data_IF_036296272512
#
_entry.id   IF_036296272512
#
_cell.length_a   1.000
_cell.length_b   1.000
_cell.length_c   1.000
_cell.angle_alpha   90.00
_cell.angle_beta   90.00
_cell.angle_gamma   90.00
#
_symmetry.space_group_name_H-M   'P 1'
#
loop_
_entity.id
_entity.type
_entity.pdbx_description
1 polymer ?
#
# COMPACT_ATOMS: atom_id res chain seq x y z
N UNK A 1 59.60 27.67 51.94
CA UNK A 1 60.22 26.83 53.10
C UNK A 1 59.87 25.59 52.64
N UNK A 2 61.38 24.93 52.79
CA UNK A 2 61.74 23.44 52.79
C UNK A 2 61.13 23.01 53.79
N UNK A 3 60.59 21.52 54.08
CA UNK A 3 61.86 20.39 53.25
C UNK A 3 61.08 18.86 53.73
N UNK A 4 61.55 17.70 52.95
CA UNK A 4 62.23 17.00 53.31
C UNK A 4 60.65 15.38 53.69
N UNK A 5 60.85 13.93 52.93
CA UNK A 5 60.42 13.03 53.11
C UNK A 5 61.47 12.32 54.24
N UNK A 6 61.36 11.41 55.34
CA UNK A 6 61.26 9.98 54.71
C UNK A 6 60.41 8.62 55.67
N UNK A 7 60.26 7.69 54.82
CA UNK A 7 60.86 6.17 55.14
C UNK A 7 60.46 5.54 56.01
N UNK A 8 59.95 4.00 56.04
CA UNK A 8 59.37 2.49 55.96
C UNK A 8 60.07 2.13 57.32
N UNK A 9 59.60 1.22 58.06
CA UNK A 9 60.34 -0.31 57.72
C UNK A 9 58.90 -1.27 58.46
N UNK A 10 59.35 -2.20 57.48
CA UNK A 10 58.39 -4.07 57.66
C UNK A 10 59.57 -4.62 58.84
N UNK A 11 58.84 -5.93 59.65
CA UNK A 11 58.84 -7.40 58.85
C UNK A 11 57.58 -8.18 59.32
N UNK A 12 57.26 -8.98 58.65
CA UNK A 12 57.22 -10.37 58.90
C UNK A 12 57.14 -11.09 59.75
N UNK A 13 55.93 -12.56 58.82
CA UNK A 13 55.78 -13.73 59.43
C UNK A 13 55.79 -14.55 60.89
N UNK A 14 54.57 -15.59 60.80
CA UNK A 14 54.74 -17.04 61.27
C UNK A 14 53.20 -17.74 61.23
N UNK A 15 53.18 -18.41 60.23
CA UNK A 15 53.52 -19.94 60.74
C UNK A 15 51.82 -20.57 61.21
N UNK A 16 51.24 -21.79 61.16
CA UNK A 16 51.41 -22.74 60.53
C UNK A 16 50.35 -23.78 60.22
N UNK A 17 50.65 -24.49 59.12
CA UNK A 17 49.82 -25.66 58.94
C UNK A 17 48.61 -25.96 59.58
N UNK A 18 47.44 -26.54 58.86
CA UNK A 18 47.08 -28.20 59.35
C UNK A 18 45.85 -28.69 57.80
N UNK A 19 46.17 -29.78 57.38
CA UNK A 19 45.73 -30.32 56.22
C UNK A 19 44.68 -31.14 56.22
N UNK A 20 43.65 -31.14 55.41
CA UNK A 20 42.25 -32.07 55.31
C UNK A 20 41.91 -32.19 54.00
N UNK A 21 42.41 -33.33 53.41
CA UNK A 21 41.89 -33.70 52.09
C UNK A 21 40.28 -33.79 52.15
N UNK A 22 39.53 -33.19 51.62
CA UNK A 22 38.26 -34.12 50.89
C UNK A 22 37.55 -34.14 49.66
N UNK A 23 37.74 -35.20 48.89
CA UNK A 23 37.57 -35.98 47.43
C UNK A 23 36.09 -35.12 47.70
N UNK A 24 35.59 -34.24 46.53
CA UNK A 24 34.08 -34.07 45.75
C UNK A 24 34.17 -34.43 44.86
N UNK A 25 33.17 -35.58 44.19
CA UNK A 25 32.70 -35.59 43.24
C UNK A 25 32.41 -34.29 42.06
N UNK A 26 33.02 -34.45 40.72
CA UNK A 26 32.43 -33.25 39.67
C UNK A 26 31.15 -33.63 39.30
N UNK A 27 29.71 -33.01 39.47
CA UNK A 27 29.10 -33.50 38.63
C UNK A 27 28.96 -32.40 37.60
N UNK A 28 28.83 -32.75 36.65
CA UNK A 28 28.92 -31.91 34.96
C UNK A 28 27.17 -31.65 34.63
N UNK A 29 27.20 -30.11 34.56
CA UNK A 29 25.50 -29.71 34.11
C UNK A 29 25.38 -29.67 32.74
N UNK A 30 24.16 -30.87 32.79
CA UNK A 30 23.65 -31.03 31.41
C UNK A 30 23.10 -29.52 31.01
N UNK A 31 23.57 -29.20 30.29
CA UNK A 31 22.77 -28.10 29.65
C UNK A 31 21.52 -28.21 28.48
N UNK A 32 20.75 -28.11 29.34
CA UNK A 32 19.22 -28.47 28.49
C UNK A 32 19.12 -26.78 27.61
N UNK A 33 19.40 -27.59 26.34
CA UNK A 33 19.53 -26.34 25.41
C UNK A 33 17.53 -25.65 24.44
N UNK A 34 16.92 -25.16 25.81
CA UNK A 34 15.29 -24.66 25.76
C UNK A 34 15.42 -24.31 24.52
N UNK A 35 14.84 -24.20 23.17
CA UNK A 35 14.73 -24.05 22.36
C UNK A 35 13.46 -23.11 22.56
N UNK A 36 13.07 -21.91 22.84
CA UNK A 36 11.70 -21.31 23.06
C UNK A 36 11.89 -20.75 21.42
N UNK A 37 10.68 -21.52 20.77
CA UNK A 37 10.32 -21.45 19.70
C UNK A 37 8.90 -20.19 19.98
N UNK A 38 9.42 -18.84 19.95
CA UNK A 38 8.60 -17.66 20.00
C UNK A 38 7.97 -17.34 18.81
N UNK A 39 6.41 -17.75 18.60
CA UNK A 39 5.88 -17.69 17.59
C UNK A 39 5.17 -16.31 17.76
N UNK A 40 5.94 -15.31 17.53
CA UNK A 40 5.22 -14.07 17.86
C UNK A 40 4.46 -13.87 16.14
N UNK A 41 3.59 -14.97 16.02
CA UNK A 41 2.88 -14.28 14.69
C UNK A 41 2.03 -13.00 14.95
N UNK A 42 3.04 -11.70 14.56
CA UNK A 42 2.84 -10.85 13.66
C UNK A 42 2.13 -11.14 12.15
N UNK A 43 1.58 -11.41 11.95
CA UNK A 43 0.61 -11.67 10.86
C UNK A 43 1.01 -10.21 9.92
N UNK A 44 1.92 -9.99 9.62
CA UNK A 44 2.54 -9.11 8.57
C UNK A 44 2.07 -9.42 7.17
N UNK A 45 0.73 -8.79 6.93
CA UNK A 45 0.43 -8.98 5.03
C UNK A 45 1.39 -8.82 4.48
N UNK A 46 1.91 -10.12 3.80
CA UNK A 46 3.03 -10.20 2.26
C UNK A 46 2.58 -9.34 0.62
N UNK A 47 3.66 -8.70 0.64
CA UNK A 47 3.24 -7.29 0.17
C UNK A 47 4.07 -7.60 -1.18
N UNK A 48 3.56 -7.49 -2.73
CA UNK A 48 4.51 -7.30 -3.60
C UNK A 48 4.77 -6.23 -4.02
N UNK A 49 5.86 -5.49 -4.47
CA UNK A 49 6.10 -4.67 -5.53
C UNK A 49 5.71 -4.35 -6.58
N UNK A 50 5.91 -3.13 -7.67
CA UNK A 50 5.32 -3.51 -9.08
C UNK A 50 6.67 -3.66 -9.64
N UNK A 51 7.57 -3.35 -8.88
CA UNK A 51 9.38 -3.70 -9.51
C UNK A 51 9.43 -5.09 -9.68
N UNK A 52 9.10 -5.81 -8.43
CA UNK A 52 9.02 -7.15 -8.47
C UNK A 52 8.35 -8.21 -9.44
N UNK A 53 7.19 -7.29 -9.35
CA UNK A 53 5.89 -8.27 -10.59
C UNK A 53 7.06 -7.86 -12.52
N UNK A 54 7.58 -6.95 -12.20
CA UNK A 54 8.03 -7.06 -13.69
C UNK A 54 9.46 -7.23 -13.62
N UNK A 55 10.23 -7.89 -13.03
CA UNK A 55 11.09 -8.50 -13.23
C UNK A 55 10.92 -9.80 -13.18
N UNK A 56 9.75 -10.80 -12.63
CA UNK A 56 9.81 -12.25 -12.73
C UNK A 56 8.72 -12.69 -13.99
N UNK A 57 8.21 -11.32 -14.55
CA UNK A 57 7.50 -11.59 -15.90
C UNK A 57 8.62 -11.92 -16.90
N UNK A 58 10.31 -11.32 -16.77
CA UNK A 58 11.28 -11.31 -17.31
C UNK A 58 11.25 -10.35 -18.49
N UNK A 59 12.57 -10.40 -19.37
CA UNK A 59 12.99 -9.41 -20.26
C UNK A 59 11.61 -9.45 -21.46
N UNK A 60 11.17 -10.31 -21.68
CA UNK A 60 9.91 -10.54 -23.26
C UNK A 60 9.28 -10.25 -23.73
N UNK A 61 8.33 -9.39 -22.37
CA UNK A 61 7.18 -9.40 -22.21
C UNK A 61 6.89 -7.95 -23.07
N UNK A 62 6.50 -7.95 -24.08
CA UNK A 62 6.04 -6.07 -24.68
C UNK A 62 4.93 -6.07 -23.43
N UNK A 63 4.94 -4.87 -22.90
CA UNK A 63 4.57 -3.99 -22.14
C UNK A 63 2.75 -3.99 -22.83
N UNK A 64 2.20 -4.82 -22.54
CA UNK A 64 0.51 -5.35 -23.48
C UNK A 64 -0.65 -4.69 -22.38
N UNK A 65 -0.13 -3.60 -21.84
CA UNK A 65 -0.75 -2.20 -21.41
C UNK A 65 -0.57 -1.12 -21.86
N UNK A 66 0.58 -0.65 -23.32
CA UNK A 66 0.48 0.71 -23.70
C UNK A 66 2.16 0.70 -23.93
N UNK A 67 2.34 2.05 -24.53
CA UNK A 67 3.54 2.31 -24.93
C UNK A 67 4.49 2.37 -24.12
N UNK A 68 4.22 2.57 -22.19
CA UNK A 68 5.02 2.80 -21.30
C UNK A 68 6.03 1.47 -21.01
N UNK A 69 7.29 1.57 -21.04
CA UNK A 69 7.84 0.89 -20.57
C UNK A 69 8.65 1.21 -18.91
N UNK A 70 8.08 0.66 -17.40
CA UNK A 70 8.21 1.24 -16.76
C UNK A 70 9.62 0.64 -16.07
N UNK A 71 10.69 -0.09 -16.64
CA UNK A 71 11.49 -0.37 -16.29
C UNK A 71 12.33 0.48 -16.57
N UNK A 72 12.43 1.46 -18.02
CA UNK A 72 12.88 2.36 -18.47
C UNK A 72 12.23 4.12 -17.53
N UNK A 73 11.21 3.93 -18.18
CA UNK A 73 10.49 4.95 -17.68
C UNK A 73 10.58 5.07 -15.75
N UNK A 74 10.47 6.43 -15.17
CA UNK A 74 10.08 7.12 -13.59
C UNK A 74 8.80 6.78 -13.73
N UNK A 75 7.67 5.79 -14.18
CA UNK A 75 6.62 5.36 -13.63
C UNK A 75 5.95 5.84 -12.44
N UNK A 76 4.39 6.19 -12.52
CA UNK A 76 3.86 6.90 -10.84
C UNK A 76 2.06 6.79 -11.24
N UNK A 77 1.40 5.75 -10.52
CA UNK A 77 0.14 5.44 -10.88
C UNK A 77 -0.49 6.20 -9.69
N UNK A 78 -1.64 7.27 -10.23
CA UNK A 78 -2.50 8.02 -9.58
C UNK A 78 -3.83 7.75 -9.74
N UNK A 79 -4.41 7.54 -8.66
CA UNK A 79 -5.21 6.28 -8.28
C UNK A 79 -6.82 7.47 -7.32
N UNK A 80 -7.64 6.85 -7.59
CA UNK A 80 -8.95 7.19 -7.13
C UNK A 80 -9.85 6.69 -6.36
N UNK A 81 -10.66 6.55 -4.97
CA UNK A 81 -11.51 6.03 -4.19
C UNK A 81 -12.49 6.56 -3.98
N UNK A 82 -13.06 5.46 -3.94
CA UNK A 82 -14.76 6.12 -3.44
C UNK A 82 -15.86 6.32 -4.68
N UNK A 83 -15.43 7.25 -5.66
CA UNK A 83 -16.10 7.56 -6.86
C UNK A 83 -17.45 6.58 -7.64
N UNK A 84 -17.83 6.72 -8.67
CA UNK A 84 -18.16 7.78 -8.66
C UNK A 84 -19.12 8.94 -8.15
N UNK A 85 -18.52 10.33 -8.24
CA UNK A 85 -19.44 11.86 -7.74
C UNK A 85 -19.79 12.31 -8.62
N UNK A 86 -20.41 13.43 -8.37
CA UNK A 86 -20.95 14.65 -9.07
C UNK A 86 -19.36 15.89 -9.77
N UNK A 87 -18.37 15.06 -8.68
CA UNK A 87 -17.23 15.81 -9.19
C UNK A 87 -16.21 14.75 -10.57
N UNK A 88 -16.64 13.77 -10.76
CA UNK A 88 -16.01 12.90 -11.53
C UNK A 88 -15.85 13.07 -13.13
N UNK A 89 -17.21 13.81 -13.46
CA UNK A 89 -17.10 14.48 -14.76
C UNK A 89 -15.48 15.58 -15.34
N UNK A 90 -15.62 16.59 -13.76
CA UNK A 90 -14.92 16.98 -13.78
C UNK A 90 -13.10 17.24 -13.93
N UNK A 91 -13.15 15.82 -12.88
CA UNK A 91 -11.81 15.24 -12.63
C UNK A 91 -11.31 14.63 -13.70
N UNK A 92 -12.47 13.61 -14.37
CA UNK A 92 -12.24 13.49 -16.15
C UNK A 92 -11.50 13.95 -17.26
N UNK A 93 -12.75 15.29 -16.96
CA UNK A 93 -11.73 16.75 -17.72
C UNK A 93 -10.61 16.99 -17.90
N UNK A 94 -10.24 17.27 -16.79
CA UNK A 94 -8.77 17.71 -16.38
C UNK A 94 -7.50 16.04 -16.58
N UNK A 95 -7.65 14.81 -16.66
CA UNK A 95 -7.09 13.96 -16.72
C UNK A 95 -6.85 14.15 -18.50
N UNK A 96 -8.02 14.44 -19.08
CA UNK A 96 -8.23 14.44 -20.27
C UNK A 96 -7.10 15.47 -20.97
N UNK A 97 -7.33 16.87 -20.72
CA UNK A 97 -6.39 17.79 -20.71
C UNK A 97 -5.11 17.68 -20.47
N UNK A 98 -4.67 16.58 -19.49
CA UNK A 98 -3.50 16.70 -19.13
C UNK A 98 -2.77 15.57 -19.64
N UNK A 99 -3.63 14.50 -20.59
CA UNK A 99 -2.96 13.44 -20.88
C UNK A 99 -2.56 12.35 -20.24
N UNK A 100 -3.12 12.19 -18.59
CA UNK A 100 -3.30 11.33 -17.68
C UNK A 100 -3.77 9.95 -17.63
N UNK A 101 -3.59 9.08 -17.97
CA UNK A 101 -4.32 7.82 -17.31
C UNK A 101 -4.67 7.89 -16.01
N UNK A 102 -5.56 7.22 -15.22
CA UNK A 102 -5.81 7.02 -14.12
C UNK A 102 -6.30 5.78 -13.77
N UNK A 103 -6.24 5.17 -12.27
CA UNK A 103 -6.93 3.80 -12.24
C UNK A 103 -7.95 3.82 -10.99
N UNK A 104 -9.37 4.27 -11.27
CA UNK A 104 -10.42 4.19 -9.84
C UNK A 104 -10.72 2.91 -9.61
N UNK A 105 -10.62 3.24 -8.08
CA UNK A 105 -11.63 2.52 -7.23
C UNK A 105 -12.90 2.61 -6.72
N UNK A 106 -13.76 2.34 -7.62
CA UNK A 106 -15.12 2.74 -7.38
C UNK A 106 -15.63 2.07 -5.69
N UNK A 107 -16.75 2.81 -5.43
CA UNK A 107 -17.94 2.26 -4.53
C UNK A 107 -18.69 1.54 -5.24
N UNK A 108 -19.58 0.36 -5.00
CA UNK A 108 -20.97 -0.15 -5.54
C UNK A 108 -22.26 0.86 -5.04
N UNK A 109 -22.53 0.72 -3.81
CA UNK A 109 -23.67 1.45 -3.07
C UNK A 109 -23.85 3.11 -3.13
N UNK A 110 -24.77 3.55 -3.70
CA UNK A 110 -25.03 5.05 -4.48
C UNK A 110 -23.95 5.86 -5.22
N UNK A 111 -22.87 4.88 -5.96
CA UNK A 111 -22.21 5.54 -7.13
C UNK A 111 -21.93 4.72 -8.18
N UNK A 112 -21.25 3.40 -7.89
CA UNK A 112 -21.25 2.84 -9.95
C UNK A 112 -22.90 3.01 -10.49
N UNK A 113 -23.92 2.30 -9.86
CA UNK A 113 -25.19 2.45 -10.38
C UNK A 113 -25.71 3.96 -10.70
N UNK A 114 -25.31 4.84 -10.19
CA UNK A 114 -25.97 6.25 -9.68
C UNK A 114 -25.10 7.26 -11.10
N UNK A 115 -24.13 6.65 -11.71
CA UNK A 115 -23.37 7.29 -12.31
C UNK A 115 -22.80 6.07 -13.46
N UNK A 116 -23.83 5.97 -14.41
CA UNK A 116 -23.25 5.06 -15.06
C UNK A 116 -22.45 5.18 -16.41
N UNK A 117 -22.71 6.15 -16.72
CA UNK A 117 -22.28 6.98 -18.02
C UNK A 117 -20.73 8.07 -17.42
N UNK A 118 -20.45 7.70 -16.10
CA UNK A 118 -19.29 8.26 -15.99
C UNK A 118 -18.29 6.70 -15.59
N UNK A 119 -18.83 5.93 -15.28
CA UNK A 119 -18.29 4.55 -15.28
C UNK A 119 -17.60 4.09 -16.71
N UNK A 120 -18.36 4.16 -17.79
CA UNK A 120 -18.46 3.96 -19.29
C UNK A 120 -17.28 5.40 -19.94
N UNK A 121 -17.31 6.60 -19.15
CA UNK A 121 -16.23 7.58 -19.71
C UNK A 121 -14.80 7.29 -19.12
N UNK A 122 -14.97 6.42 -17.80
CA UNK A 122 -13.56 5.86 -17.44
C UNK A 122 -13.13 5.39 -18.57
N UNK A 123 -13.50 4.13 -18.68
CA UNK A 123 -13.16 2.99 -19.95
C UNK A 123 -12.67 3.64 -21.32
N UNK A 124 -13.97 4.16 -21.90
CA UNK A 124 -13.63 5.12 -22.89
C UNK A 124 -12.41 5.87 -23.40
N UNK A 125 -11.85 6.64 -21.90
CA UNK A 125 -10.94 7.70 -22.32
C UNK A 125 -9.69 6.86 -21.79
N UNK A 126 -9.32 5.34 -21.60
CA UNK A 126 -7.90 4.71 -20.97
C UNK A 126 -8.04 5.00 -19.76
N UNK A 127 -8.83 4.73 -18.56
CA UNK A 127 -8.92 4.50 -17.35
C UNK A 127 -8.54 3.30 -17.20
N UNK A 128 -7.86 3.13 -16.07
CA UNK A 128 -8.80 1.41 -15.59
C UNK A 128 -10.02 1.78 -14.69
N UNK A 129 -10.44 0.49 -14.22
CA UNK A 129 -11.96 0.66 -13.53
C UNK A 129 -11.36 -0.96 -12.51
N UNK A 130 -11.29 -0.64 -11.12
CA UNK A 130 -11.61 -1.48 -10.16
C UNK A 130 -12.63 -1.21 -9.41
N UNK A 131 -12.99 -2.08 -8.22
CA UNK A 131 -13.61 -2.04 -7.37
C UNK A 131 -13.21 -1.68 -6.23
N UNK A 132 -13.79 -1.12 -5.05
CA UNK A 132 -14.00 -0.57 -3.88
C UNK A 132 -14.81 -1.11 -3.11
N UNK A 133 -15.35 -2.37 -2.74
CA UNK A 133 -16.48 -3.10 -2.20
C UNK A 133 -17.88 -2.56 -2.54
N UNK A 134 -18.76 -2.85 -1.74
CA UNK A 134 -20.17 -2.13 -2.13
C UNK A 134 -20.43 -1.29 -1.11
N UNK A 135 -20.38 -1.26 -0.06
CA UNK A 135 -20.69 -0.29 0.95
C UNK A 135 -19.46 0.06 1.87
N UNK A 136 -18.23 0.07 1.96
CA UNK A 136 -17.14 0.69 2.61
C UNK A 136 -17.19 -0.04 3.61
N UNK A 137 -17.47 -1.36 3.83
CA UNK A 137 -17.18 -2.10 5.08
C UNK A 137 -15.75 -2.68 5.56
N UNK A 138 -15.19 -2.80 6.50
CA UNK A 138 -13.98 -3.36 6.72
C UNK A 138 -14.35 -4.68 6.63
N UNK A 139 -13.26 -5.09 5.49
CA UNK A 139 -13.73 -6.50 5.38
C UNK A 139 -13.00 -7.84 6.24
N UNK A 140 -11.71 -7.27 7.18
CA UNK A 140 -11.36 -7.75 8.20
C UNK A 140 -12.00 -8.18 9.30
N UNK A 141 -13.67 -7.48 9.30
CA UNK A 141 -14.30 -7.04 10.50
C UNK A 141 -16.01 -7.83 10.37
N UNK A 142 -15.95 -8.31 9.20
CA UNK A 142 -17.42 -9.26 8.72
C UNK A 142 -16.60 -10.45 8.56
N UNK A 143 -18.32 -11.29 7.93
CA UNK A 143 -17.85 -12.75 8.39
C UNK A 143 -18.01 -13.47 6.71
N UNK A 144 -16.86 -14.18 6.06
CA UNK A 144 -16.67 -14.73 4.70
C UNK A 144 -17.73 -14.55 3.91
N UNK A 145 -19.19 -14.48 3.93
CA UNK A 145 -19.84 -14.44 3.34
C UNK A 145 -20.41 -12.71 3.06
N UNK A 146 -20.14 -11.82 3.93
CA UNK A 146 -20.59 -10.69 3.85
C UNK A 146 -19.62 -9.88 3.36
N UNK A 147 -18.25 -10.70 2.99
CA UNK A 147 -16.93 -9.95 2.17
C UNK A 147 -17.07 -10.38 0.80
N UNK A 148 -18.17 -11.87 0.22
CA UNK A 148 -17.90 -12.09 -1.27
C UNK A 148 -18.86 -11.23 -1.63
N UNK A 149 -20.19 -11.12 -0.54
CA UNK A 149 -21.11 -10.02 -1.28
C UNK A 149 -20.38 -8.42 -1.56
N UNK A 150 -19.62 -7.94 -0.61
CA UNK A 150 -18.91 -6.79 -0.57
C UNK A 150 -17.90 -6.73 -1.89
N UNK A 151 -17.71 -7.54 -2.34
CA UNK A 151 -16.41 -7.92 -3.32
C UNK A 151 -17.67 -7.87 -4.73
N UNK A 152 -18.50 -9.08 -5.02
CA UNK A 152 -19.26 -8.98 -6.04
C UNK A 152 -20.16 -8.14 -6.75
N UNK A 153 -20.34 -7.44 -5.51
CA UNK A 153 -21.84 -6.54 -5.90
C UNK A 153 -21.14 -5.24 -6.99
N UNK A 154 -19.93 -4.72 -6.59
CA UNK A 154 -19.35 -3.30 -7.59
C UNK A 154 -19.14 -4.47 -8.54
N UNK A 155 -18.24 -5.26 -8.65
CA UNK A 155 -17.59 -5.93 -9.77
C UNK A 155 -18.78 -6.36 -10.49
N UNK A 156 -19.95 -6.88 -10.32
CA UNK A 156 -21.38 -7.40 -11.22
C UNK A 156 -21.84 -5.79 -11.82
N UNK A 157 -21.61 -4.66 -11.24
CA UNK A 157 -22.60 -3.60 -11.79
C UNK A 157 -21.43 -3.02 -12.59
N UNK A 158 -19.80 -2.65 -12.21
CA UNK A 158 -18.68 -2.23 -13.54
C UNK A 158 -18.90 -3.41 -14.41
N UNK A 159 -19.15 -4.58 -14.55
CA UNK A 159 -18.96 -5.85 -15.67
C UNK A 159 -20.32 -5.39 -16.38
N UNK A 160 -21.74 -5.14 -15.90
CA UNK A 160 -22.94 -4.93 -16.61
C UNK A 160 -23.02 -3.70 -17.25
N UNK A 161 -22.10 -2.61 -16.89
CA UNK A 161 -21.84 -1.55 -17.55
C UNK A 161 -21.03 -1.04 -18.33
N UNK A 162 -19.97 -1.89 -18.29
CA UNK A 162 -18.40 -1.78 -19.26
C UNK A 162 -18.06 -2.75 -19.69
N UNK A 163 -18.96 -4.15 -19.90
CA UNK A 163 -18.54 -5.40 -20.32
C UNK A 163 -17.56 -5.91 -20.20
N UNK A 164 -16.93 -5.50 -18.76
CA UNK A 164 -15.40 -5.65 -17.97
C UNK A 164 -15.49 -5.78 -16.79
N UNK A 165 -15.32 -7.01 -16.62
CA UNK A 165 -15.14 -7.75 -15.29
C UNK A 165 -14.30 -6.66 -14.39
N UNK A 166 -13.84 -6.38 -13.05
CA UNK A 166 -12.64 -6.14 -12.68
C UNK A 166 -11.33 -7.34 -12.12
N UNK A 167 -10.73 -6.84 -12.10
CA UNK A 167 -9.67 -8.16 -11.75
C UNK A 167 -8.87 -7.36 -10.70
N UNK A 168 -8.84 -5.49 -10.18
CA UNK A 168 -8.47 -5.19 -9.06
C UNK A 168 -9.32 -4.74 -8.30
N UNK A 169 -9.09 -4.90 -6.53
CA UNK A 169 -9.74 -4.27 -5.74
C UNK A 169 -8.98 -3.38 -4.90
N UNK A 170 -9.41 -2.57 -3.93
CA UNK A 170 -8.77 -1.85 -2.95
C UNK A 170 -9.71 -2.02 -1.64
N UNK A 171 -8.78 -2.84 -0.59
CA UNK A 171 -9.63 -2.92 0.32
C UNK A 171 -9.86 -1.51 1.39
N UNK A 172 -10.81 -1.22 1.37
CA UNK A 172 -11.26 -0.24 2.73
C UNK A 172 -10.01 0.11 3.48
N UNK A 173 -9.78 0.96 3.34
CA UNK A 173 -8.69 1.85 4.93
C UNK A 173 -6.96 1.02 4.26
N UNK A 174 -7.10 -0.03 3.54
CA UNK A 174 -6.13 -1.14 3.09
C UNK A 174 -6.11 -1.79 4.08
N UNK A 175 -7.28 -2.04 4.64
CA UNK A 175 -7.28 -3.56 5.69
C UNK A 175 -7.09 -4.75 5.24
N UNK A 176 -6.18 -5.64 5.10
CA UNK A 176 -6.53 -7.23 4.74
C UNK A 176 -5.68 -7.92 5.68
N UNK A 177 -6.42 -9.46 5.24
CA UNK A 177 -5.32 -10.10 5.99
C UNK A 177 -5.55 -11.63 5.43
N UNK A 178 -5.17 -12.94 5.57
CA UNK A 178 -5.86 -14.20 5.08
C UNK A 178 -6.97 -14.62 4.26
N UNK A 179 -7.63 -14.25 4.96
CA UNK A 179 -9.61 -14.82 5.09
C UNK A 179 -9.53 -13.65 3.72
N UNK A 180 -9.28 -12.52 3.71
CA UNK A 180 -9.62 -11.70 2.46
C UNK A 180 -9.28 -12.21 1.18
N UNK A 181 -7.65 -12.12 1.19
CA UNK A 181 -6.88 -12.55 0.23
C UNK A 181 -7.19 -13.81 -0.14
N UNK A 182 -7.55 -15.11 0.45
CA UNK A 182 -8.04 -15.95 0.13
C UNK A 182 -9.63 -15.80 -0.61
N UNK A 183 -10.66 -15.30 -0.04
CA UNK A 183 -11.61 -15.00 -0.69
C UNK A 183 -11.25 -14.08 -2.04
N UNK A 184 -10.69 -12.86 -1.73
CA UNK A 184 -9.89 -11.87 -3.91
C UNK A 184 -9.71 -13.17 -4.38
N UNK A 185 -8.71 -14.21 -3.91
CA UNK A 185 -8.17 -15.23 -4.94
C UNK A 185 -9.50 -16.41 -5.82
N UNK A 186 -10.35 -16.96 -4.69
CA UNK A 186 -11.56 -17.14 -5.32
C UNK A 186 -12.41 -16.51 -6.44
N UNK A 187 -12.35 -15.20 -6.34
CA UNK A 187 -13.23 -14.41 -6.93
C UNK A 187 -12.41 -13.49 -8.53
N UNK A 188 -11.06 -13.93 -8.34
CA UNK A 188 -9.74 -13.90 -9.30
C UNK A 188 -9.76 -12.24 -9.09
N UNK A 189 -9.40 -11.54 -7.84
CA UNK A 189 -9.49 -10.54 -7.65
C UNK A 189 -7.72 -10.48 -7.22
N UNK A 190 -6.87 -9.33 -7.47
CA UNK A 190 -5.80 -8.86 -6.90
C UNK A 190 -6.15 -7.21 -5.62
N UNK A 191 -5.17 -7.47 -4.80
CA UNK A 191 -5.65 -6.02 -3.92
C UNK A 191 -4.31 -4.94 -4.19
N UNK A 192 -4.87 -3.76 -4.33
CA UNK A 192 -4.12 -2.63 -4.66
C UNK A 192 -3.72 -1.98 -3.47
N UNK A 193 -2.99 -1.65 -3.05
CA UNK A 193 -2.88 -1.12 -1.73
C UNK A 193 -1.83 0.98 -2.21
N UNK A 194 -1.06 1.13 -1.49
CA UNK A 194 -0.74 2.65 -1.90
C UNK A 194 0.67 3.04 -1.14
N UNK A 195 1.98 3.61 -1.49
CA UNK A 195 2.79 4.17 -1.10
C UNK A 195 2.90 5.98 -1.06
N UNK A 196 1.63 6.02 -1.66
CA UNK A 196 2.02 7.74 -1.29
C UNK A 196 0.64 7.96 -0.78
N UNK A 197 0.77 8.70 0.45
CA UNK A 197 -0.99 8.96 0.75
C UNK A 197 -1.12 10.25 1.57
N UNK A 198 -2.05 11.14 0.75
CA UNK A 198 -2.42 12.45 0.68
C UNK A 198 -3.10 13.15 1.63
N UNK A 199 -3.71 12.36 2.42
CA UNK A 199 -4.72 12.14 3.44
C UNK A 199 -5.59 13.71 2.77
N UNK A 200 -6.03 13.35 1.68
CA UNK A 200 -7.22 14.79 1.32
C UNK A 200 -8.41 14.46 2.47
N UNK A 201 -8.48 13.55 2.23
CA UNK A 201 -9.96 13.19 3.49
C UNK A 201 -9.60 14.24 4.57
N UNK A 202 -8.95 14.09 5.10
CA UNK A 202 -8.88 15.24 6.37
C UNK A 202 -8.42 17.08 6.02
N UNK A 203 -8.40 16.74 5.09
CA UNK A 203 -7.98 18.78 4.42
C UNK A 203 -8.79 18.88 3.05
N UNK A 204 -9.18 20.01 3.28
CA UNK A 204 -9.67 20.52 1.93
C UNK A 204 -8.68 21.72 1.55
N UNK A 205 -7.83 21.93 1.51
CA UNK A 205 -6.47 23.03 1.05
C UNK A 205 -5.37 22.15 0.15
N UNK A 206 -5.78 22.46 -1.06
CA UNK A 206 -5.03 21.81 -1.87
C UNK A 206 -3.95 22.04 -2.14
N UNK A 207 -3.09 23.12 -1.58
CA UNK A 207 -1.13 22.87 -1.84
C UNK A 207 -1.15 22.29 -0.42
N UNK A 208 -1.30 22.04 1.12
CA UNK A 208 -1.02 20.91 1.34
C UNK A 208 -1.16 19.45 1.03
N UNK A 209 -2.45 19.38 0.24
CA UNK A 209 -2.72 18.30 -0.68
C UNK A 209 -1.64 17.57 -1.46
N UNK A 210 -1.35 18.31 -1.98
CA UNK A 210 0.00 18.70 -3.14
C UNK A 210 1.48 18.43 -3.13
N UNK A 211 1.63 18.88 -1.72
CA UNK A 211 2.94 18.92 -0.95
C UNK A 211 2.73 17.61 -0.19
N UNK A 212 2.05 17.10 0.09
CA UNK A 212 2.13 15.60 1.15
C UNK A 212 2.34 14.12 -0.74
N UNK A 213 1.64 14.59 -1.49
CA UNK A 213 2.27 14.00 -2.45
C UNK A 213 3.14 14.05 -2.66
N UNK A 214 3.34 15.46 -3.34
CA UNK A 214 5.02 15.77 -3.67
C UNK A 214 6.27 15.11 -2.92
N UNK A 215 6.16 15.06 -1.88
CA UNK A 215 6.78 14.93 -0.45
C UNK A 215 7.19 12.89 -0.41
N UNK A 216 5.79 12.65 -0.94
CA UNK A 216 6.61 11.09 -0.92
C UNK A 216 6.32 10.20 -2.22
N UNK A 217 6.00 11.34 -3.22
CA UNK A 217 6.15 10.36 -4.58
C UNK A 217 7.38 10.12 -5.00
N UNK A 218 7.54 9.09 -5.33
CA UNK A 218 8.92 7.82 -5.64
C UNK A 218 8.67 7.26 -6.81
N UNK A 219 9.65 6.87 -7.60
CA UNK A 219 9.47 6.01 -8.98
C UNK A 219 8.62 4.29 -8.45
N UNK A 220 7.86 3.89 -8.91
CA UNK A 220 7.06 2.53 -8.99
C UNK A 220 5.63 3.25 -7.56
N UNK A 221 5.36 5.01 -7.66
CA UNK A 221 4.55 4.86 -6.40
C UNK A 221 3.03 4.99 -6.94
N UNK A 222 2.16 4.23 -5.87
CA UNK A 222 0.78 4.65 -5.94
C UNK A 222 0.28 5.47 -5.19
N UNK A 223 -0.45 6.34 -5.79
CA UNK A 223 -0.91 7.89 -5.11
C UNK A 223 -2.49 7.60 -4.62
N UNK A 224 -2.86 7.39 -3.24
CA UNK A 224 -4.50 7.44 -2.72
C UNK A 224 -5.05 8.71 -2.68
N UNK A 225 -5.68 9.03 -3.45
CA UNK A 225 -6.53 9.92 -3.48
C UNK A 225 -8.15 9.81 -3.47
N UNK A 226 -9.01 10.84 -3.41
CA UNK A 226 -10.48 10.36 -3.32
C UNK A 226 -10.87 11.30 -4.49
N UNK A 227 -12.28 10.83 -5.37
CA UNK A 227 -13.17 11.97 -6.12
C UNK A 227 -14.75 11.77 -5.77
N UNK A 228 -14.57 11.73 -3.88
CA UNK A 228 -16.01 12.06 -3.32
C UNK A 228 -16.67 12.97 -3.44
N UNK A 229 -17.75 13.31 -3.16
CA UNK A 229 -18.22 14.66 -2.70
C UNK A 229 -18.83 13.77 -1.04
N UNK A 230 -17.99 14.35 -0.06
CA UNK A 230 -18.51 14.33 1.13
C UNK A 230 -20.01 15.19 1.71
N UNK A 231 -20.26 14.99 2.94
CA UNK A 231 -21.63 15.46 3.09
C UNK A 231 -20.92 16.75 3.82
N UNK A 232 -22.05 18.06 4.27
CA UNK A 232 -21.72 19.48 4.17
C UNK A 232 -20.52 19.31 5.24
N UNK A 233 -20.52 18.64 6.72
CA UNK A 233 -19.64 18.77 7.64
C UNK A 233 -18.13 17.91 7.34
N UNK A 234 -18.22 17.64 6.46
CA UNK A 234 -16.92 16.80 6.15
C UNK A 234 -15.31 17.90 6.09
N UNK A 235 -14.51 17.17 6.69
CA UNK A 235 -13.24 18.25 7.08
C UNK A 235 -12.20 18.28 5.76
N UNK A 236 -12.34 16.94 4.79
CA UNK A 236 -11.64 16.85 3.66
C UNK A 236 -12.79 16.63 2.11
N UNK A 237 -11.50 15.97 1.38
CA UNK A 237 -12.00 15.61 0.23
C UNK A 237 -12.42 16.86 -0.68
N UNK A 238 -12.78 17.85 -0.29
CA UNK A 238 -13.20 19.09 -1.55
C UNK A 238 -12.08 19.85 -2.04
N UNK A 239 -11.02 19.37 -1.52
CA UNK A 239 -9.46 19.99 -1.81
C UNK A 239 -8.97 19.25 -2.93
N UNK A 240 -9.16 17.83 -3.63
CA UNK A 240 -9.04 16.96 -4.20
C UNK A 240 -8.86 17.69 -5.94
N UNK A 241 -9.73 18.13 -6.53
CA UNK A 241 -9.88 17.83 -7.58
C UNK A 241 -9.52 19.55 -7.91
N UNK A 242 -9.08 20.40 -6.78
CA UNK A 242 -8.30 21.48 -7.35
C UNK A 242 -6.87 21.19 -7.11
N UNK A 243 -6.27 19.89 -6.33
CA UNK A 243 -4.79 19.84 -6.34
C UNK A 243 -4.46 19.18 -7.50
N UNK A 244 -5.29 18.31 -8.34
CA UNK A 244 -4.79 17.14 -9.08
C UNK A 244 -4.44 17.87 -10.48
N UNK A 245 -4.23 18.99 -10.96
CA UNK A 245 -3.33 20.12 -12.24
C UNK A 245 -2.22 20.34 -11.30
N UNK A 246 -1.93 20.45 -10.25
CA UNK A 246 -0.70 20.89 -9.65
C UNK A 246 -0.04 20.09 -9.59
N UNK A 247 -0.43 18.82 -8.72
CA UNK A 247 0.30 17.27 -8.84
C UNK A 247 0.78 16.82 -10.03
N UNK A 248 0.11 16.49 -11.33
CA UNK A 248 0.73 16.63 -12.33
C UNK A 248 1.59 17.10 -13.06
N UNK A 249 1.32 18.88 -12.91
CA UNK A 249 2.67 19.19 -13.59
C UNK A 249 3.71 19.60 -12.77
N UNK A 250 3.56 19.29 -11.18
CA UNK A 250 4.67 18.90 -10.91
C UNK A 250 5.52 17.53 -10.97
N UNK A 251 4.70 16.66 -10.75
CA UNK A 251 5.21 15.30 -11.47
C UNK A 251 6.38 15.10 -12.42
N UNK A 252 5.17 15.49 -13.54
CA UNK A 252 5.60 15.30 -15.10
C UNK A 252 7.32 16.68 -14.92
N UNK A 253 7.17 17.61 -14.47
CA UNK A 253 8.57 18.33 -13.95
C UNK A 253 9.38 17.89 -13.86
N UNK A 254 9.33 16.51 -12.56
CA UNK A 254 9.92 15.88 -12.16
C UNK A 254 10.58 14.75 -12.95
N UNK A 255 9.87 14.64 -14.05
CA UNK A 255 10.74 13.85 -15.10
C UNK A 255 9.55 12.01 -14.77
N UNK A 256 8.57 12.34 -14.06
CA UNK A 256 7.60 11.09 -13.88
C UNK A 256 6.46 10.64 -15.25
N UNK A 257 6.25 9.77 -15.47
CA UNK A 257 4.99 9.07 -16.13
C UNK A 257 4.06 8.59 -15.48
N UNK A 258 3.02 9.03 -15.84
CA UNK A 258 1.60 8.45 -15.02
C UNK A 258 1.13 7.52 -16.25
N UNK A 259 0.87 6.54 -15.76
CA UNK A 259 0.16 5.02 -16.04
C UNK A 259 -1.18 4.90 -15.21
N UNK A 260 -1.65 3.85 -15.92
CA UNK A 260 -2.59 3.19 -14.94
C UNK A 260 -1.74 1.98 -13.79
N UNK A 261 -2.77 1.12 -12.88
CA UNK A 261 -1.60 0.12 -12.18
C UNK A 261 -1.43 -0.99 -12.67
N UNK A 262 -2.53 -1.71 -13.67
CA UNK A 262 -1.98 -2.26 -14.54
C UNK A 262 -0.55 -2.43 -15.32
N UNK A 263 -0.91 -0.68 -16.19
CA UNK A 263 0.59 -0.59 -16.88
C UNK A 263 1.77 -0.61 -15.86
N UNK A 264 1.74 0.00 -14.57
CA UNK A 264 3.06 -0.29 -13.78
C UNK A 264 3.20 -1.50 -13.44
N UNK A 265 2.72 -2.56 -13.34
CA UNK A 265 3.15 -3.78 -13.47
C UNK A 265 3.53 -4.72 -14.44
N UNK A 266 2.91 -4.44 -15.64
CA UNK A 266 3.34 -4.27 -16.92
C UNK A 266 4.86 -4.42 -17.33
N UNK A 267 5.52 -5.48 -17.71
CA UNK A 267 4.85 -6.98 -18.68
C UNK A 267 4.69 -7.28 -17.47
N UNK A 268 4.48 -7.94 -16.51
CA UNK A 268 3.69 -8.85 -15.71
C UNK A 268 2.48 -8.35 -15.12
N UNK A 269 1.54 -9.46 -14.93
CA UNK A 269 0.14 -9.08 -14.65
C UNK A 269 -0.54 -9.19 -13.05
N UNK A 270 -1.13 -8.71 -12.48
CA UNK A 270 -1.64 -8.84 -10.97
C UNK A 270 -2.18 -10.63 -11.28
N UNK A 271 -2.01 -11.13 -10.13
CA UNK A 271 -2.31 -12.38 -9.93
C UNK A 271 -3.58 -12.38 -8.43
N UNK A 272 -4.22 -12.93 -8.65
CA UNK A 272 -5.24 -13.11 -7.60
C UNK A 272 -4.92 -13.51 -6.39
N UNK A 273 -5.23 -13.17 -5.01
CA UNK A 273 -5.43 -13.03 -4.08
C UNK A 273 -3.67 -12.52 -3.44
N UNK A 274 -2.95 -11.78 -4.59
CA UNK A 274 -1.82 -11.06 -4.35
C UNK A 274 -2.44 -9.80 -3.80
N UNK A 275 -1.21 -8.82 -2.86
CA UNK A 275 -1.45 -7.92 -2.03
C UNK A 275 -0.06 -6.92 -3.00
N UNK A 276 -0.60 -5.78 -3.35
CA UNK A 276 0.58 -5.07 -4.11
C UNK A 276 0.41 -3.97 -3.45
N UNK A 277 1.85 -3.58 -3.23
CA UNK A 277 2.26 -2.31 -2.52
C UNK A 277 3.84 -1.80 -2.84
N UNK A 278 4.00 -0.51 -3.33
CA UNK A 278 4.95 -0.32 -3.60
C UNK A 278 5.82 0.27 -2.00
#
# INVERSE_FOLDING_TARGET
>A
MRFIRPRRPLPARHDASSARTVRRWAALPVAGLAIALALTGCTRVETTSPDTVRQEAGKTGKGDFGSVDCRKAKCIALTFDAGPSKNTARLLDVLKDKQVPATFFLLGKNHVERYPDMVKRMVAEGHEVASHTWSHKILTEIDPKEIREELSRPDDAIERITGRRPTLMRPPQGRTNDTVQGIAREMGLSEVLWSVTAKDYETNDPDVITKRVLDQADRDGIILLHDVVPGPDAKGYRGTLRAVPGIIDALKRRGFTFVTVPQLLAPGTPQPGTVYRP
#
